data_IF_501324954679
#
_entry.id   IF_501324954679
#
_cell.length_a   1.000
_cell.length_b   1.000
_cell.length_c   1.000
_cell.angle_alpha   90.00
_cell.angle_beta   90.00
_cell.angle_gamma   90.00
#
_symmetry.space_group_name_H-M   'P 1'
#
loop_
_entity.id
_entity.type
_entity.pdbx_description
1 polymer ?
#
# COMPACT_ATOMS: atom_id res chain seq x y z
N UNK A 1 -21.11 -9.41 -19.50
CA UNK A 1 -19.84 -9.61 -18.70
C UNK A 1 -18.83 -8.99 -18.66
N UNK A 2 -18.97 -8.42 -17.66
CA UNK A 2 -17.63 -7.40 -17.49
C UNK A 2 -16.68 -8.40 -16.05
N UNK A 3 -16.74 -8.92 -16.37
CA UNK A 3 -15.63 -9.55 -15.14
C UNK A 3 -14.83 -8.30 -14.58
N UNK A 4 -15.23 -7.96 -13.15
CA UNK A 4 -15.18 -7.27 -12.31
C UNK A 4 -13.88 -8.23 -11.56
N UNK A 5 -13.24 -8.60 -12.09
CA UNK A 5 -11.48 -9.42 -11.32
C UNK A 5 -11.09 -8.22 -10.79
N UNK A 6 -11.53 -7.97 -9.50
CA UNK A 6 -10.82 -7.75 -8.15
C UNK A 6 -9.23 -8.47 -8.06
N UNK A 7 -8.40 -8.36 -8.88
CA UNK A 7 -7.26 -9.11 -8.84
C UNK A 7 -6.24 -8.70 -7.22
N UNK A 8 -6.58 -9.05 -6.18
CA UNK A 8 -5.99 -9.26 -5.17
C UNK A 8 -4.45 -9.12 -5.21
N UNK A 9 -3.54 -8.16 -5.42
CA UNK A 9 -2.37 -7.82 -5.57
C UNK A 9 -1.52 -7.43 -4.41
N UNK A 10 -0.46 -8.26 -4.42
CA UNK A 10 0.43 -8.29 -3.06
C UNK A 10 1.36 -7.15 -2.96
N UNK A 11 1.25 -6.06 -2.12
CA UNK A 11 2.19 -4.87 -2.67
C UNK A 11 3.22 -4.93 -1.40
N UNK A 12 4.59 -4.39 -1.53
CA UNK A 12 5.12 -3.74 -0.76
C UNK A 12 5.58 -2.42 -1.04
N UNK A 13 5.88 -1.43 0.31
CA UNK A 13 6.03 -0.39 0.31
C UNK A 13 7.48 -0.08 1.10
N UNK A 14 8.55 0.19 0.44
CA UNK A 14 10.07 0.45 1.59
C UNK A 14 10.02 1.94 0.98
N UNK A 15 10.58 2.72 2.04
CA UNK A 15 11.15 3.99 2.36
C UNK A 15 12.05 3.92 3.17
N UNK A 16 12.94 5.39 3.48
CA UNK A 16 13.57 4.68 4.96
C UNK A 16 12.92 5.29 5.87
N UNK A 17 11.56 6.03 5.94
CA UNK A 17 10.94 6.36 6.86
C UNK A 17 9.53 5.33 7.45
N UNK A 18 9.48 4.89 6.66
CA UNK A 18 8.49 3.75 6.49
C UNK A 18 7.98 3.25 7.62
N UNK A 19 6.68 3.25 8.36
CA UNK A 19 6.32 1.97 9.51
C UNK A 19 6.69 1.11 9.21
N UNK A 20 7.88 0.17 9.53
CA UNK A 20 7.70 -1.56 8.94
C UNK A 20 6.93 -2.33 10.32
N UNK A 21 6.46 -3.32 9.44
CA UNK A 21 4.99 -3.96 10.16
C UNK A 21 6.38 -5.38 10.50
N UNK A 22 5.39 -6.02 11.42
CA UNK A 22 5.83 -7.94 11.73
C UNK A 22 5.87 -8.50 10.59
N UNK A 23 5.67 -8.02 9.01
CA UNK A 23 5.55 -9.25 8.35
C UNK A 23 7.06 -9.60 7.43
N UNK A 24 7.44 -10.54 7.65
CA UNK A 24 8.67 -10.57 7.43
C UNK A 24 9.26 -11.35 5.84
N UNK A 25 7.87 -11.97 4.97
CA UNK A 25 8.20 -12.45 3.92
C UNK A 25 6.61 -11.91 2.87
N UNK A 26 7.28 -11.95 1.66
CA UNK A 26 6.32 -11.73 0.72
C UNK A 26 5.60 -12.92 0.30
N UNK A 27 4.19 -12.62 -0.04
CA UNK A 27 3.07 -13.29 -0.58
C UNK A 27 1.88 -13.49 -0.02
N UNK A 28 0.73 -14.12 -0.85
CA UNK A 28 -0.66 -13.45 -0.66
C UNK A 28 -0.93 -13.85 1.34
N UNK A 29 -0.71 -15.09 1.79
CA UNK A 29 -1.10 -15.15 3.20
C UNK A 29 0.21 -14.43 4.07
N UNK A 30 0.88 -13.88 3.61
CA UNK A 30 1.28 -12.67 4.50
C UNK A 30 1.32 -11.82 4.24
N UNK A 31 0.71 -10.84 2.84
CA UNK A 31 0.60 -9.51 2.79
C UNK A 31 -0.86 -9.42 3.59
N UNK A 32 -2.06 -10.59 3.90
CA UNK A 32 -2.85 -9.93 4.32
C UNK A 32 -2.89 -10.01 5.96
N UNK A 33 -1.94 -9.74 6.38
CA UNK A 33 -0.98 -9.24 7.97
C UNK A 33 -0.54 -8.13 7.90
N UNK A 34 -0.07 -7.46 6.80
CA UNK A 34 0.71 -6.32 6.25
C UNK A 34 -0.34 -5.22 7.37
N UNK A 35 0.35 -3.70 7.80
CA UNK A 35 -0.47 -3.24 8.28
C UNK A 35 -1.00 -2.01 7.06
N UNK A 36 -0.80 -2.32 6.00
CA UNK A 36 -1.85 -1.34 5.09
C UNK A 36 -3.18 -1.85 5.03
N UNK A 37 -3.04 -3.23 5.52
CA UNK A 37 -4.22 -3.66 5.01
C UNK A 37 -4.98 -3.75 3.71
N UNK A 38 -6.54 -3.81 3.38
CA UNK A 38 -7.05 -3.91 1.82
C UNK A 38 -7.43 -2.32 1.65
N UNK A 39 -6.24 -2.05 0.56
CA UNK A 39 -6.18 -0.98 -0.11
C UNK A 39 -6.83 -0.65 -1.36
N UNK A 40 -7.63 -0.06 -2.19
CA UNK A 40 -7.69 -0.23 -3.54
C UNK A 40 -6.67 0.81 -4.50
N UNK A 41 -6.45 -0.08 -5.42
CA UNK A 41 -5.16 0.54 -6.03
C UNK A 41 -5.07 2.02 -6.50
N UNK A 42 -6.35 2.65 -6.86
CA UNK A 42 -6.02 4.30 -6.88
C UNK A 42 -5.05 5.16 -5.90
N UNK A 43 -5.63 4.40 -4.56
CA UNK A 43 -5.06 5.06 -3.58
C UNK A 43 -3.28 5.03 -3.64
N UNK A 44 -2.91 3.99 -4.29
CA UNK A 44 -1.21 3.54 -4.26
C UNK A 44 -0.74 5.06 -4.32
N UNK A 45 -0.99 5.58 -5.79
CA UNK A 45 0.28 6.60 -5.97
C UNK A 45 0.43 7.98 -4.86
N UNK A 46 -1.06 8.23 -4.08
CA UNK A 46 -0.84 8.85 -2.94
C UNK A 46 -0.10 8.66 -1.73
N UNK A 47 0.12 7.58 -1.32
CA UNK A 47 1.22 6.82 -0.62
C UNK A 47 2.39 6.96 -0.81
N UNK A 48 2.26 6.72 -1.82
CA UNK A 48 4.34 6.55 -2.89
C UNK A 48 4.28 8.30 -2.63
N UNK A 49 3.47 8.69 -3.11
CA UNK A 49 4.22 10.06 -3.17
C UNK A 49 4.03 10.96 -1.62
N UNK A 50 3.41 10.48 -0.55
CA UNK A 50 3.87 10.82 0.82
C UNK A 50 4.93 10.41 1.27
N UNK A 51 5.51 8.85 0.78
CA UNK A 51 6.69 7.87 1.69
C UNK A 51 7.79 8.95 0.49
N UNK A 52 7.67 9.81 -0.22
CA UNK A 52 8.70 10.15 -1.49
C UNK A 52 8.70 12.17 -0.38
N UNK A 53 7.09 12.54 0.16
CA UNK A 53 7.46 13.45 0.97
C UNK A 53 6.99 14.78 -0.23
N UNK A 54 6.18 14.42 -1.10
CA UNK A 54 5.60 15.16 -2.56
C UNK A 54 4.22 15.59 -2.18
N UNK A 55 3.65 14.64 -0.73
CA UNK A 55 2.14 15.22 -0.87
C UNK A 55 2.38 16.55 0.14
N UNK A 56 2.21 17.65 -0.19
CA UNK A 56 1.32 18.41 0.38
C UNK A 56 0.01 18.73 0.93
N UNK A 57 -0.07 19.26 2.60
CA UNK A 57 -1.63 18.99 3.28
C UNK A 57 -2.49 20.41 2.62
N UNK A 58 -3.44 19.63 2.39
CA UNK A 58 -4.76 20.31 2.09
C UNK A 58 -5.07 21.17 3.64
N UNK A 59 -5.39 22.64 3.38
CA UNK A 59 -6.01 23.67 3.96
C UNK A 59 -5.20 23.37 5.58
N UNK A 60 -3.89 24.15 5.20
CA UNK A 60 -3.42 24.68 6.24
C UNK A 60 -3.83 25.85 6.95
#
# INVERSE_FOLDING_TARGET
MLLDWYLYLQLVIYSSDCRRDEVEKFGESYAVKGSLGHIVGKYLMGIALNEMRLVHKFGA
#
